data_IF_454213773250
#
_entry.id   IF_454213773250
#
_cell.length_a   1.000
_cell.length_b   1.000
_cell.length_c   1.000
_cell.angle_alpha   90.00
_cell.angle_beta   90.00
_cell.angle_gamma   90.00
#
_symmetry.space_group_name_H-M   'P 1'
#
loop_
_entity.id
_entity.type
_entity.pdbx_description
1 polymer ?
#
# COMPACT_ATOMS: atom_id res chain seq x y z
N UNK A 1 -23.93 -3.04 -4.42
CA UNK A 1 -23.51 -2.79 -2.82
C UNK A 1 -22.10 -3.75 -2.44
N UNK A 2 -21.47 -2.83 -1.60
CA UNK A 2 -19.87 -2.76 -0.94
C UNK A 2 -19.76 -4.08 0.24
N UNK A 3 -19.24 -5.15 -0.60
CA UNK A 3 -19.13 -6.20 0.11
C UNK A 3 -18.59 -5.54 1.57
N UNK A 4 -19.19 -6.35 2.85
CA UNK A 4 -18.58 -5.80 4.28
C UNK A 4 -17.09 -6.36 4.27
N UNK A 5 -15.95 -5.92 4.18
CA UNK A 5 -15.05 -6.14 5.11
C UNK A 5 -14.90 -7.16 6.21
N UNK A 6 -13.79 -8.29 5.99
CA UNK A 6 -14.16 -9.59 7.19
C UNK A 6 -14.06 -9.14 8.16
N UNK A 7 -14.53 -9.36 9.21
CA UNK A 7 -13.85 -8.95 10.74
C UNK A 7 -12.79 -9.10 11.23
N UNK A 8 -12.05 -10.15 11.11
CA UNK A 8 -10.34 -10.23 11.43
C UNK A 8 -9.99 -8.62 10.58
N UNK A 9 -10.28 -7.95 9.66
CA UNK A 9 -9.52 -6.75 8.91
C UNK A 9 -9.82 -5.24 9.80
N UNK A 10 -10.96 -5.29 10.67
CA UNK A 10 -11.75 -4.73 11.25
C UNK A 10 -11.01 -4.55 12.86
N UNK A 11 -10.87 -5.70 13.12
CA UNK A 11 -10.06 -6.12 14.43
C UNK A 11 -8.20 -5.35 14.50
N UNK A 12 -7.60 -6.40 13.15
CA UNK A 12 -6.72 -5.69 13.22
C UNK A 12 -5.91 -4.08 13.06
N UNK A 13 -6.88 -2.95 12.03
CA UNK A 13 -7.03 -2.30 12.04
C UNK A 13 -7.09 -1.01 13.38
N UNK A 14 -8.38 -1.20 14.09
CA UNK A 14 -7.90 -0.34 15.40
C UNK A 14 -6.81 -0.92 16.17
N UNK A 15 -6.19 -2.15 16.49
CA UNK A 15 -5.16 -2.80 16.98
C UNK A 15 -4.06 -1.64 16.55
N UNK A 16 -3.86 -1.49 15.17
CA UNK A 16 -3.12 -0.74 14.41
C UNK A 16 -3.06 1.13 14.80
N UNK A 17 -4.04 1.14 14.64
CA UNK A 17 -4.69 2.68 15.12
C UNK A 17 -4.04 2.88 16.41
N UNK A 18 -4.69 1.85 17.40
CA UNK A 18 -4.19 2.00 19.15
C UNK A 18 -2.95 2.21 19.31
N UNK A 19 -1.87 1.08 18.58
CA UNK A 19 -0.34 1.23 19.00
C UNK A 19 0.56 2.47 17.92
N UNK A 20 -0.26 3.24 17.13
CA UNK A 20 0.63 4.11 16.82
C UNK A 20 0.53 5.35 17.15
N UNK A 21 -1.07 5.44 17.28
CA UNK A 21 -1.53 6.49 18.49
C UNK A 21 -1.24 6.52 19.82
N UNK A 22 -0.72 5.08 20.04
CA UNK A 22 -0.46 4.65 21.26
C UNK A 22 0.81 5.39 22.11
N UNK A 23 1.87 4.99 20.80
CA UNK A 23 3.38 5.30 20.41
C UNK A 23 3.48 6.81 20.51
N UNK A 24 2.49 7.66 19.63
CA UNK A 24 2.14 9.17 19.59
C UNK A 24 1.81 9.60 21.09
N UNK A 25 0.97 9.14 21.39
CA UNK A 25 0.47 9.59 22.88
C UNK A 25 1.46 9.29 23.96
N UNK A 26 2.32 8.09 24.02
CA UNK A 26 3.61 7.51 24.60
C UNK A 26 4.78 8.66 24.62
N UNK A 27 4.80 9.14 23.29
CA UNK A 27 5.41 10.30 23.29
C UNK A 27 5.23 11.84 23.68
N UNK A 28 3.59 11.78 24.55
CA UNK A 28 3.56 12.67 25.08
C UNK A 28 4.48 13.57 26.60
N UNK A 29 5.12 14.29 26.48
CA UNK A 29 5.89 14.63 27.60
C UNK A 29 4.66 14.59 28.87
N UNK A 30 5.24 14.54 29.76
CA UNK A 30 4.60 14.23 31.10
C UNK A 30 4.14 15.95 31.81
N UNK A 31 2.78 15.92 31.27
CA UNK A 31 1.95 17.41 32.19
C UNK A 31 1.37 18.32 30.51
N UNK A 32 1.17 17.79 29.30
CA UNK A 32 0.72 18.74 28.27
C UNK A 32 -0.17 17.87 27.50
N UNK A 33 -1.44 18.01 27.63
CA UNK A 33 -2.85 17.36 27.48
C UNK A 33 -2.22 17.54 25.53
N UNK A 34 -2.64 16.24 25.38
CA UNK A 34 -2.26 16.00 23.46
C UNK A 34 -3.44 17.03 22.99
N UNK A 35 -4.98 17.35 23.47
CA UNK A 35 -5.80 17.65 22.90
C UNK A 35 -5.73 19.51 23.14
N UNK A 36 -4.60 19.88 24.06
CA UNK A 36 -4.52 21.29 24.01
C UNK A 36 -3.30 22.17 22.92
N UNK A 37 -2.65 20.84 22.56
CA UNK A 37 -1.29 20.93 21.41
C UNK A 37 -2.26 20.97 20.12
N UNK A 38 -2.89 20.19 19.99
CA UNK A 38 -4.11 19.81 18.82
C UNK A 38 -4.98 21.33 18.46
N UNK A 39 -5.21 21.94 19.37
CA UNK A 39 -5.85 23.59 19.65
C UNK A 39 -5.11 24.68 19.61
N UNK A 40 -4.04 24.14 20.02
CA UNK A 40 -2.72 25.33 19.78
C UNK A 40 -2.12 25.37 18.83
N UNK A 41 -2.08 24.22 18.06
CA UNK A 41 -1.23 23.75 16.82
C UNK A 41 -2.04 24.59 15.07
N UNK A 42 -3.39 25.24 15.58
CA UNK A 42 -4.27 25.63 14.61
C UNK A 42 -4.91 24.49 13.57
N UNK A 43 -5.43 25.02 12.74
CA UNK A 43 -6.24 24.68 12.07
C UNK A 43 -5.52 23.39 10.70
N UNK A 44 -4.28 23.67 10.40
CA UNK A 44 -3.68 23.20 9.36
C UNK A 44 -2.88 21.82 10.11
N UNK A 45 -3.01 21.35 11.36
CA UNK A 45 -2.98 20.16 11.44
C UNK A 45 -3.94 19.14 11.65
N UNK A 46 -5.34 19.51 10.94
CA UNK A 46 -6.41 18.48 10.51
C UNK A 46 -5.92 17.85 9.26
N UNK A 47 -6.22 18.43 8.37
CA UNK A 47 -5.24 17.83 6.93
C UNK A 47 -3.99 16.95 7.25
N UNK A 48 -3.31 16.84 8.41
CA UNK A 48 -2.48 16.23 8.15
C UNK A 48 -2.75 14.87 9.13
N UNK A 49 -3.64 15.02 10.48
CA UNK A 49 -4.18 13.93 10.75
C UNK A 49 -4.95 12.65 10.31
N UNK A 50 -5.58 13.57 9.45
CA UNK A 50 -6.44 12.91 7.93
C UNK A 50 -5.34 11.92 7.23
N UNK A 51 -4.04 12.87 6.68
CA UNK A 51 -3.23 12.11 6.04
C UNK A 51 -2.58 11.00 7.30
N UNK A 52 -2.52 10.58 8.41
CA UNK A 52 -1.79 9.18 9.41
C UNK A 52 -2.90 8.53 9.18
N UNK A 53 -4.34 8.84 9.62
CA UNK A 53 -5.58 7.84 9.17
C UNK A 53 -5.63 7.35 8.10
N UNK A 54 -5.57 8.06 7.12
CA UNK A 54 -5.50 7.21 5.70
C UNK A 54 -3.80 6.57 5.33
N UNK A 55 -2.74 7.17 5.87
CA UNK A 55 -1.61 6.20 5.69
C UNK A 55 -1.64 4.62 6.17
N UNK A 56 -2.38 4.91 7.82
CA UNK A 56 -2.54 3.63 8.56
C UNK A 56 -3.36 2.95 7.84
N UNK A 57 -4.63 3.39 7.50
CA UNK A 57 -5.52 2.20 6.56
C UNK A 57 -5.07 1.64 5.74
N UNK A 58 -4.13 2.64 4.65
CA UNK A 58 -3.83 1.95 3.39
C UNK A 58 -2.47 0.63 3.71
N UNK A 59 -1.12 0.94 4.69
CA UNK A 59 -0.18 0.13 5.91
C UNK A 59 -1.08 -1.23 6.14
N UNK A 60 -2.26 -1.23 6.71
CA UNK A 60 -3.17 -2.55 7.05
C UNK A 60 -3.47 -2.91 6.31
N UNK A 61 -4.26 -2.25 4.90
CA UNK A 61 -4.54 -3.34 4.04
C UNK A 61 -3.48 -3.85 3.54
N UNK A 62 -2.72 -3.10 3.08
CA UNK A 62 -1.45 -3.91 2.47
C UNK A 62 -1.32 -5.04 2.73
N UNK A 63 -1.22 -5.09 4.42
CA UNK A 63 -0.68 -6.51 5.19
C UNK A 63 -1.26 -7.41 4.82
N UNK A 64 -3.03 -6.79 4.37
CA UNK A 64 -3.49 -8.08 4.37
C UNK A 64 -3.76 -8.51 3.42
N UNK A 65 -3.29 -7.79 2.30
CA UNK A 65 -3.37 -8.26 0.69
C UNK A 65 -2.07 -8.71 0.51
N UNK A 66 -1.20 -8.29 0.39
CA UNK A 66 0.00 -8.77 0.26
C UNK A 66 0.56 -9.76 1.17
N UNK A 67 -0.59 -10.47 1.50
CA UNK A 67 -0.01 -11.92 1.70
C UNK A 67 0.28 -12.83 0.84
N UNK A 68 1.55 -13.52 1.26
CA UNK A 68 2.03 -14.73 0.32
C UNK A 68 0.86 -15.53 -0.36
N UNK A 69 0.44 -15.93 0.70
CA UNK A 69 -0.68 -16.96 0.41
C UNK A 69 -2.25 -16.67 -0.39
N UNK A 70 -2.39 -15.41 -0.69
CA UNK A 70 -3.72 -15.05 -1.63
C UNK A 70 -2.57 -14.25 -2.67
N UNK A 71 -1.40 -13.75 -3.03
CA UNK A 71 -0.71 -13.84 -4.62
C UNK A 71 -0.42 -14.60 -4.58
N UNK A 72 0.44 -15.51 -4.12
CA UNK A 72 1.50 -16.50 -4.56
C UNK A 72 1.35 -18.01 -3.72
N UNK A 73 -0.18 -18.77 -4.05
CA UNK A 73 -0.48 -19.76 -3.01
C UNK A 73 0.73 -20.88 -4.14
N UNK A 74 0.96 -21.82 -2.62
CA UNK A 74 2.20 -22.47 -3.04
C UNK A 74 1.72 -23.60 -3.55
N UNK A 75 0.58 -24.04 -3.51
CA UNK A 75 0.03 -25.57 -4.42
C UNK A 75 -0.79 -24.94 -5.82
N UNK A 76 -1.09 -23.68 -6.03
CA UNK A 76 -1.75 -23.66 -6.95
C UNK A 76 -0.97 -23.76 -8.64
N UNK A 77 0.26 -23.59 -8.79
CA UNK A 77 1.00 -23.92 -9.41
C UNK A 77 1.08 -25.74 -9.98
N UNK A 78 1.28 -26.04 -8.86
CA UNK A 78 0.84 -27.49 -9.22
C UNK A 78 -0.33 -27.90 -9.35
N UNK A 79 -1.28 -27.51 -9.33
CA UNK A 79 -2.93 -27.81 -9.54
C UNK A 79 -3.30 -27.55 -10.77
N UNK A 80 -2.29 -25.86 -11.76
CA UNK A 80 -2.92 -25.57 -12.66
C UNK A 80 -2.00 -26.66 -13.20
N UNK A 81 -0.72 -27.02 -13.55
CA UNK A 81 0.21 -27.93 -13.94
C UNK A 81 -0.37 -29.24 -14.37
N UNK A 82 -0.97 -29.94 -13.02
CA UNK A 82 -2.04 -30.91 -13.06
C UNK A 82 -3.09 -31.04 -14.36
N UNK A 83 -3.66 -30.16 -13.76
CA UNK A 83 -5.22 -29.81 -15.14
C UNK A 83 -4.41 -29.37 -16.70
N UNK A 84 -3.72 -28.88 -16.64
CA UNK A 84 -3.11 -28.51 -18.01
C UNK A 84 -2.67 -30.11 -18.77
N UNK A 85 -1.70 -31.33 -17.70
CA UNK A 85 -1.45 -31.82 -18.26
C UNK A 85 -1.86 -33.49 -18.77
N UNK A 86 -3.41 -33.34 -17.63
CA UNK A 86 -4.50 -34.26 -17.94
C UNK A 86 -5.22 -34.05 -18.89
N UNK A 87 -5.10 -32.46 -19.80
CA UNK A 87 -6.01 -32.21 -20.54
C UNK A 87 -7.84 -32.38 -20.04
N UNK A 88 -7.46 -31.64 -19.03
CA UNK A 88 -8.22 -31.21 -18.26
C UNK A 88 -8.45 -29.71 -17.47
N UNK A 89 -8.21 -28.93 -18.61
CA UNK A 89 -8.48 -28.00 -18.99
C UNK A 89 -9.71 -27.21 -19.55
N UNK A 90 -10.78 -27.63 -18.80
CA UNK A 90 -12.39 -27.39 -19.18
C UNK A 90 -11.97 -26.03 -18.71
N UNK A 91 -13.51 -24.87 -19.17
CA UNK A 91 -13.29 -23.38 -18.94
C UNK A 91 -13.92 -23.30 -17.46
N UNK A 92 -14.25 -24.50 -16.68
CA UNK A 92 -14.62 -24.27 -15.21
C UNK A 92 -13.23 -24.51 -14.33
N UNK A 93 -12.14 -25.45 -14.78
CA UNK A 93 -10.77 -25.11 -13.96
C UNK A 93 -10.15 -23.66 -14.52
N UNK A 94 -10.24 -23.40 -15.71
CA UNK A 94 -9.69 -21.73 -15.77
C UNK A 94 -10.03 -20.84 -15.47
N UNK A 95 -11.90 -20.41 -14.92
CA UNK A 95 -12.08 -20.10 -14.15
C UNK A 95 -11.89 -19.82 -12.41
N UNK A 96 -11.63 -21.03 -12.02
CA UNK A 96 -11.50 -21.49 -10.77
C UNK A 96 -9.95 -21.06 -10.09
N UNK A 97 -9.17 -21.20 -11.51
CA UNK A 97 -7.33 -20.68 -11.51
C UNK A 97 -7.70 -19.07 -11.64
N UNK A 98 -8.57 -18.13 -12.56
CA UNK A 98 -8.29 -16.95 -12.26
C UNK A 98 -9.14 -16.28 -10.79
N UNK A 99 -9.71 -16.74 -10.46
CA UNK A 99 -10.50 -16.53 -8.99
C UNK A 99 -9.33 -16.67 -7.73
N UNK A 100 -8.83 -17.96 -7.54
CA UNK A 100 -8.02 -18.26 -6.86
C UNK A 100 -7.52 -16.95 -6.55
N UNK A 101 -6.55 -15.86 -7.22
CA UNK A 101 -5.41 -15.18 -6.63
C UNK A 101 -4.92 -14.82 -8.05
N UNK A 102 -3.85 -13.59 -8.22
CA UNK A 102 -2.66 -12.75 -8.61
C UNK A 102 -2.44 -14.35 -9.86
N UNK A 103 -1.64 -15.45 -9.17
CA UNK A 103 -0.78 -15.77 -9.76
C UNK A 103 -1.84 -16.98 -10.94
N UNK A 104 -2.88 -17.06 -10.24
CA UNK A 104 -4.24 -17.88 -10.88
C UNK A 104 -4.81 -17.50 -11.78
N UNK A 105 -4.62 -15.81 -11.78
CA UNK A 105 -5.19 -15.27 -13.12
C UNK A 105 -4.21 -14.93 -14.21
N UNK A 106 -2.81 -15.06 -13.79
CA UNK A 106 -1.68 -14.75 -15.18
C UNK A 106 -1.45 -16.65 -15.79
N UNK A 107 -1.72 -17.60 -14.76
CA UNK A 107 -1.64 -19.13 -15.21
C UNK A 107 -3.07 -19.29 -15.85
N UNK A 108 -4.25 -18.49 -16.00
CA UNK A 108 -5.50 -18.74 -16.27
C UNK A 108 -5.56 -18.23 -17.63
N UNK A 109 -4.80 -17.16 -17.57
CA UNK A 109 -4.93 -16.18 -18.98
C UNK A 109 -3.98 -17.17 -20.00
N UNK A 110 -2.86 -17.58 -19.91
CA UNK A 110 -1.76 -18.60 -20.01
C UNK A 110 -2.87 -19.77 -21.09
N UNK A 111 -3.31 -20.32 -19.72
CA UNK A 111 -3.75 -21.72 -20.88
C UNK A 111 -5.30 -21.99 -20.83
N UNK A 112 -6.26 -20.57 -21.31
CA UNK A 112 -7.80 -20.31 -22.03
C UNK A 112 -6.71 -19.84 -23.48
N UNK A 113 -5.74 -19.25 -23.02
CA UNK A 113 -5.36 -19.09 -24.90
C UNK A 113 -4.74 -20.57 -25.35
N UNK A 114 -3.75 -21.42 -25.11
CA UNK A 114 -3.42 -22.27 -25.33
C UNK A 114 -4.31 -23.57 -25.62
N UNK A 115 -5.49 -23.70 -24.68
CA UNK A 115 -6.45 -24.06 -24.94
C UNK A 115 -7.57 -23.99 -26.37
N UNK A 116 -7.82 -22.78 -26.46
CA UNK A 116 -8.57 -22.01 -27.78
C UNK A 116 -8.17 -22.00 -28.76
N UNK A 117 -6.27 -21.86 -28.98
CA UNK A 117 -5.44 -21.58 -29.64
C UNK A 117 -4.50 -23.44 -30.09
N UNK A 118 -4.77 -24.39 -30.18
CA UNK A 118 -3.73 -25.01 -30.18
C UNK A 118 -2.31 -25.20 -31.40
N UNK A 119 -2.58 -24.21 -32.28
CA UNK A 119 -1.67 -23.93 -32.43
C UNK A 119 -0.49 -22.74 -32.54
N UNK A 120 -0.96 -22.35 -31.51
CA UNK A 120 -0.40 -20.77 -31.05
C UNK A 120 1.16 -21.11 -31.02
N UNK A 121 2.04 -19.58 -31.19
CA UNK A 121 3.31 -20.27 -31.16
C UNK A 121 3.57 -19.97 -29.57
N UNK A 122 5.32 -20.16 -28.97
CA UNK A 122 5.31 -20.18 -27.63
C UNK A 122 5.24 -17.99 -27.41
N UNK A 123 5.53 -17.58 -28.64
CA UNK A 123 5.40 -16.13 -28.39
C UNK A 123 4.50 -15.73 -28.16
N UNK A 124 3.55 -15.77 -29.09
CA UNK A 124 2.03 -15.04 -28.96
C UNK A 124 1.39 -15.94 -27.24
N UNK A 125 1.43 -17.05 -26.93
CA UNK A 125 1.72 -17.50 -25.65
C UNK A 125 2.36 -16.53 -24.64
N UNK A 126 3.29 -16.32 -24.28
CA UNK A 126 4.63 -15.35 -24.03
C UNK A 126 3.29 -14.42 -23.57
N UNK A 127 3.31 -13.19 -24.81
CA UNK A 127 3.01 -12.56 -24.44
C UNK A 127 1.26 -11.77 -24.01
N UNK A 128 0.63 -12.99 -24.07
CA UNK A 128 -0.44 -12.85 -23.42
C UNK A 128 -0.28 -12.95 -21.73
N UNK A 129 0.42 -13.73 -21.23
CA UNK A 129 1.07 -13.97 -20.16
C UNK A 129 1.82 -12.89 -19.56
N UNK A 130 2.25 -12.23 -20.04
CA UNK A 130 3.09 -11.15 -20.25
C UNK A 130 2.24 -9.83 -19.93
N UNK A 131 1.09 -9.67 -20.73
CA UNK A 131 0.09 -8.61 -20.56
C UNK A 131 -0.76 -8.70 -19.51
N UNK A 132 -1.14 -10.12 -19.26
CA UNK A 132 -2.05 -10.37 -17.47
C UNK A 132 -1.10 -10.21 -16.73
N UNK A 133 0.10 -10.64 -16.66
CA UNK A 133 1.06 -10.30 -15.44
C UNK A 133 1.27 -8.95 -15.23
N UNK A 134 1.57 -7.94 -16.39
CA UNK A 134 1.43 -6.28 -16.45
C UNK A 134 0.36 -5.94 -15.50
N UNK A 135 -1.15 -6.35 -15.91
CA UNK A 135 -2.00 -6.04 -15.31
C UNK A 135 -2.42 -6.57 -13.64
N UNK A 136 -2.15 -7.16 -13.42
CA UNK A 136 -1.73 -8.00 -12.50
C UNK A 136 -0.58 -7.10 -11.03
N UNK A 137 0.38 -6.53 -11.86
CA UNK A 137 1.75 -6.20 -11.09
C UNK A 137 0.95 -4.74 -10.79
N UNK A 138 0.14 -3.70 -11.49
CA UNK A 138 -0.65 -2.67 -11.63
C UNK A 138 -1.43 -2.65 -10.71
N UNK A 139 -2.05 -3.80 -10.30
CA UNK A 139 -3.15 -3.73 -9.55
C UNK A 139 -2.38 -4.22 -7.85
N UNK A 140 -1.85 -5.06 -7.56
CA UNK A 140 -0.90 -4.31 -6.41
C UNK A 140 0.30 -3.55 -5.88
N UNK A 141 0.12 -2.79 -6.71
CA UNK A 141 1.16 -0.97 -6.69
C UNK A 141 0.00 -0.30 -6.98
N UNK A 142 -1.84 -0.27 -6.74
CA UNK A 142 -1.99 0.42 -7.28
C UNK A 142 -2.51 1.63 -5.36
N UNK A 143 -2.47 0.88 -4.40
CA UNK A 143 -1.91 1.96 -3.20
C UNK A 143 -0.97 2.33 -2.73
N UNK A 144 0.06 1.75 -3.25
CA UNK A 144 1.88 2.31 -2.83
C UNK A 144 2.07 3.58 -2.85
N UNK A 145 1.12 3.69 -4.25
CA UNK A 145 1.19 5.70 -5.18
C UNK A 145 1.08 6.13 -3.91
N UNK A 146 -0.39 6.11 -3.39
CA UNK A 146 -1.07 7.05 -1.98
C UNK A 146 -0.01 7.04 -1.16
N UNK A 147 0.32 5.93 -0.34
CA UNK A 147 1.33 6.02 0.89
C UNK A 147 2.33 6.24 0.87
N UNK A 148 2.74 6.31 -0.70
CA UNK A 148 4.76 7.22 -1.17
C UNK A 148 4.05 8.99 -1.40
N UNK A 149 3.11 8.92 -1.69
CA UNK A 149 2.42 10.70 -1.74
C UNK A 149 2.70 10.91 -0.10
N UNK A 150 1.83 10.81 0.31
CA UNK A 150 1.87 10.91 1.95
C UNK A 150 3.00 10.93 2.26
N UNK A 151 3.77 9.76 2.23
CA UNK A 151 5.07 9.91 3.01
C UNK A 151 6.00 11.67 2.25
N UNK A 152 5.57 11.43 0.72
CA UNK A 152 6.44 12.84 0.00
C UNK A 152 5.28 14.30 0.80
N UNK A 153 4.43 14.21 1.05
CA UNK A 153 3.50 15.57 1.58
C UNK A 153 3.61 15.79 3.14
N UNK A 154 3.52 14.85 3.35
CA UNK A 154 3.12 14.98 5.47
C UNK A 154 4.25 15.79 5.63
N UNK A 155 5.55 15.82 5.56
CA UNK A 155 6.36 16.74 6.05
C UNK A 155 6.08 18.05 5.56
N UNK A 156 6.00 17.80 4.26
CA UNK A 156 6.00 19.69 3.79
C UNK A 156 4.46 20.27 4.64
N UNK A 157 3.42 19.81 4.60
CA UNK A 157 2.44 20.04 5.42
C UNK A 157 3.08 20.17 6.72
N UNK A 158 3.79 19.58 7.61
CA UNK A 158 4.27 20.21 8.96
C UNK A 158 4.78 21.37 8.91
N UNK A 159 5.46 21.59 8.01
CA UNK A 159 6.57 22.69 7.68
C UNK A 159 5.65 23.86 7.14
N UNK A 160 4.32 23.82 5.82
CA UNK A 160 3.09 24.45 6.00
C UNK A 160 2.73 25.07 7.32
N UNK A 161 2.01 24.03 8.16
CA UNK A 161 1.79 24.65 9.19
C UNK A 161 2.37 25.67 9.97
N UNK A 162 3.68 25.25 10.23
CA UNK A 162 4.47 25.99 11.50
C UNK A 162 4.72 27.45 10.52
N UNK A 163 4.83 27.55 8.95
CA UNK A 163 5.19 28.64 8.86
C UNK A 163 3.68 29.53 8.67
N UNK A 164 2.92 29.69 8.81
CA UNK A 164 0.79 29.83 8.85
C UNK A 164 1.35 30.05 10.58
N UNK A 165 1.54 29.22 11.85
CA UNK A 165 1.63 29.49 13.05
C UNK A 165 2.72 30.73 12.86
N UNK A 166 3.51 30.59 12.81
CA UNK A 166 4.66 32.09 12.79
C UNK A 166 4.23 33.13 11.81
N UNK A 167 2.99 33.00 11.25
CA UNK A 167 2.46 34.83 10.26
C UNK A 167 1.41 34.87 11.38
N UNK A 168 0.41 33.84 11.93
CA UNK A 168 -0.49 34.38 13.22
C UNK A 168 0.63 34.76 14.45
N UNK A 169 1.80 34.75 14.72
CA UNK A 169 2.51 34.88 15.68
C UNK A 169 3.25 36.19 15.55
N UNK A 170 3.39 36.66 14.51
CA UNK A 170 3.85 37.64 14.36
C UNK A 170 2.38 38.84 13.60
N UNK A 171 1.59 38.07 12.51
CA UNK A 171 0.49 38.97 12.44
C UNK A 171 0.02 39.67 13.74
N UNK A 172 0.14 39.02 14.29
CA UNK A 172 -1.28 39.33 16.28
C UNK A 172 -0.49 40.45 16.85
N UNK A 173 0.83 40.94 16.56
CA UNK A 173 1.43 42.17 17.55
C UNK A 173 1.37 43.49 17.15
N UNK A 174 0.16 44.06 16.63
CA UNK A 174 -0.15 44.99 16.11
C UNK A 174 0.46 46.68 17.58
N UNK A 175 1.19 46.94 17.27
CA UNK A 175 1.84 47.89 17.60
C UNK A 175 2.33 48.14 19.08
N UNK A 176 2.26 47.12 19.64
CA UNK A 176 2.45 47.25 21.17
C UNK A 176 3.69 45.98 22.02
N UNK A 177 4.17 45.39 21.09
CA UNK A 177 5.18 44.47 21.43
C UNK A 177 4.52 43.45 22.15
N UNK A 178 4.93 42.17 21.68
CA UNK A 178 4.84 41.01 22.51
C UNK A 178 5.95 40.28 23.90
N UNK A 179 5.75 40.02 24.35
CA UNK A 179 6.78 39.47 25.54
C UNK A 179 7.49 38.61 25.22
N UNK A 180 8.44 38.39 25.12
CA UNK A 180 9.68 37.38 24.94
C UNK A 180 9.24 36.08 25.02
N UNK A 181 8.59 36.15 26.31
CA UNK A 181 7.78 34.78 26.66
C UNK A 181 6.65 34.06 25.61
N UNK A 182 5.88 34.99 25.66
CA UNK A 182 4.80 35.09 24.27
C UNK A 182 5.76 34.83 23.27
N UNK A 183 5.85 34.87 22.10
CA UNK A 183 7.21 34.73 21.26
C UNK A 183 7.50 33.16 21.47
N UNK A 184 8.21 32.97 22.24
CA UNK A 184 9.08 31.45 22.59
C UNK A 184 7.95 30.39 22.46
N UNK A 185 6.72 31.00 23.50
CA UNK A 185 5.87 29.90 23.20
C UNK A 185 4.85 29.44 22.12
N UNK A 186 4.95 30.18 21.66
CA UNK A 186 4.08 30.29 19.67
C UNK A 186 4.71 29.68 19.07
N UNK A 187 6.09 30.11 18.95
CA UNK A 187 7.04 29.20 17.91
C UNK A 187 7.44 27.37 18.00
N UNK A 188 7.36 27.22 19.77
CA UNK A 188 7.23 26.05 20.60
C UNK A 188 5.75 25.61 19.79
N UNK A 189 4.94 26.23 19.97
CA UNK A 189 3.97 25.54 19.48
C UNK A 189 3.34 25.34 17.92
N UNK A 190 3.95 26.01 17.27
CA UNK A 190 4.37 25.95 15.61
C UNK A 190 5.03 25.18 14.92
N UNK A 191 6.17 24.31 15.90
CA UNK A 191 7.53 23.24 15.57
C UNK A 191 6.44 21.86 15.88
N UNK A 192 5.62 21.93 16.76
CA UNK A 192 4.69 20.64 16.44
C UNK A 192 4.33 20.11 15.64
N UNK A 193 3.75 21.50 14.21
CA UNK A 193 3.00 21.06 13.03
C UNK A 193 4.31 20.13 12.02
N UNK A 194 5.40 20.41 12.52
CA UNK A 194 6.68 19.95 11.64
C UNK A 194 6.92 18.67 12.06
N UNK A 195 6.88 18.67 13.78
CA UNK A 195 6.98 17.34 14.31
C UNK A 195 6.45 16.27 14.20
N UNK A 196 4.86 16.76 13.99
CA UNK A 196 3.86 15.83 13.45
C UNK A 196 4.01 15.03 12.27
N UNK A 197 4.34 16.12 11.25
CA UNK A 197 4.52 15.97 9.65
C UNK A 197 5.51 14.81 9.73
N UNK A 198 6.27 14.79 10.35
CA UNK A 198 7.58 13.28 10.63
C UNK A 198 7.43 12.41 10.90
N UNK A 199 6.30 12.54 12.31
CA UNK A 199 5.89 11.35 12.53
C UNK A 199 5.00 10.22 11.63
N UNK A 200 4.43 11.17 10.37
CA UNK A 200 3.39 10.49 9.64
C UNK A 200 4.49 10.14 8.75
N UNK A 201 4.87 10.75 8.16
CA UNK A 201 6.27 10.54 6.57
C UNK A 201 6.61 9.17 7.38
N UNK A 202 7.77 9.66 8.70
CA UNK A 202 8.62 8.13 8.31
C UNK A 202 8.22 6.97 8.42
N UNK A 203 6.79 6.44 9.05
CA UNK A 203 6.44 5.53 9.08
C UNK A 203 5.79 5.10 7.53
N UNK A 204 5.47 5.83 6.88
CA UNK A 204 4.82 5.89 5.88
C UNK A 204 5.97 5.29 4.59
N UNK A 205 7.01 6.08 4.77
CA UNK A 205 8.09 6.10 4.05
C UNK A 205 8.41 4.70 4.24
N UNK A 206 9.31 3.94 5.30
CA UNK A 206 9.44 2.60 5.46
C UNK A 206 8.11 1.40 4.93
N UNK A 207 6.96 1.16 5.34
CA UNK A 207 5.82 0.84 4.74
C UNK A 207 5.77 0.89 2.95
N UNK A 208 6.10 2.09 2.65
CA UNK A 208 5.94 2.10 0.79
C UNK A 208 6.59 1.67 0.45
N UNK A 209 8.16 1.62 1.35
CA UNK A 209 9.64 0.85 0.15
C UNK A 209 8.98 -1.09 0.88
N UNK A 210 8.93 -1.01 1.95
CA UNK A 210 8.39 -2.50 2.68
C UNK A 210 7.73 -2.89 1.30
N UNK A 211 6.58 -2.52 1.10
CA UNK A 211 5.62 -3.04 0.19
C UNK A 211 6.12 -2.53 -1.24
N UNK A 212 6.81 -2.16 -1.56
CA UNK A 212 7.02 -1.73 -2.79
C UNK A 212 8.13 -3.20 -3.13
N UNK A 213 8.87 -3.40 -2.43
CA UNK A 213 10.11 -4.54 -2.66
C UNK A 213 9.40 -5.60 -2.45
N UNK A 214 8.18 -6.09 -2.13
CA UNK A 214 7.54 -7.32 -1.70
C UNK A 214 6.40 -7.45 -3.15
N UNK A 215 6.12 -6.50 -4.08
CA UNK A 215 5.44 -6.59 -5.18
C UNK A 215 6.31 -6.55 -6.09
N UNK A 216 7.56 -6.08 -5.98
CA UNK A 216 8.51 -6.40 -7.14
C UNK A 216 9.07 -7.88 -6.97
N UNK A 217 9.02 -7.97 -6.08
CA UNK A 217 9.45 -9.75 -5.58
C UNK A 217 8.41 -10.78 -6.47
N UNK A 218 7.22 -10.57 -5.94
CA UNK A 218 6.35 -10.99 -6.40
C UNK A 218 5.91 -11.09 -7.84
N UNK A 219 6.05 -10.26 -8.08
CA UNK A 219 6.15 -9.44 -9.98
C UNK A 219 7.15 -10.86 -10.66
N UNK A 220 8.27 -10.51 -10.20
CA UNK A 220 9.38 -11.37 -10.28
C UNK A 220 9.04 -13.09 -10.42
N UNK A 221 8.21 -13.24 -8.82
CA UNK A 221 8.08 -14.80 -8.79
C UNK A 221 6.79 -15.13 -10.09
N UNK A 222 6.12 -14.38 -10.39
CA UNK A 222 4.70 -14.08 -11.55
C UNK A 222 5.13 -14.73 -12.68
N UNK A 223 6.35 -13.82 -12.70
CA UNK A 223 6.62 -13.89 -14.48
C UNK A 223 7.69 -15.10 -14.55
N UNK A 224 8.14 -15.85 -13.42
CA UNK A 224 9.10 -17.12 -13.70
C UNK A 224 7.96 -18.11 -13.64
N UNK A 225 7.25 -18.32 -12.88
CA UNK A 225 6.23 -19.34 -12.87
C UNK A 225 5.34 -19.55 -13.66
N UNK A 226 4.88 -18.27 -14.64
CA UNK A 226 3.99 -18.53 -15.49
C UNK A 226 5.01 -18.93 -16.94
N UNK A 227 6.03 -18.50 -17.04
CA UNK A 227 7.00 -18.82 -17.92
C UNK A 227 7.06 -20.35 -18.24
N UNK A 228 7.93 -20.54 -16.76
CA UNK A 228 7.88 -22.16 -16.59
C UNK A 228 7.08 -22.87 -16.53
N UNK A 229 5.14 -22.72 -16.66
CA UNK A 229 4.40 -23.25 -16.74
C UNK A 229 3.99 -23.13 -18.20
N UNK A 230 4.39 -22.15 -18.91
CA UNK A 230 4.28 -22.11 -20.53
C UNK A 230 4.68 -23.40 -21.06
N UNK A 231 5.79 -23.21 -20.93
CA UNK A 231 7.34 -24.05 -21.03
C UNK A 231 6.91 -25.41 -20.89
N UNK A 232 6.24 -25.99 -19.92
CA UNK A 232 5.74 -27.41 -19.35
C UNK A 232 4.59 -27.75 -20.36
N UNK A 233 3.69 -26.51 -20.94
CA UNK A 233 2.83 -27.20 -21.78
C UNK A 233 2.42 -26.98 -23.21
N UNK A 234 3.44 -26.24 -23.55
CA UNK A 234 3.51 -26.12 -24.96
C UNK A 234 4.72 -27.30 -25.76
N UNK A 235 4.89 -28.27 -26.34
CA UNK A 235 5.35 -29.03 -27.08
C UNK A 235 6.45 -28.04 -27.12
N UNK A 236 7.77 -28.73 -26.87
CA UNK A 236 9.46 -28.23 -27.14
C UNK A 236 9.94 -28.50 -28.68
N UNK A 237 9.32 -27.56 -29.54
CA UNK A 237 10.05 -28.05 -30.84
C UNK A 237 11.43 -27.78 -30.70
N UNK A 238 11.97 -29.33 -30.23
CA UNK A 238 13.92 -30.03 -31.17
C UNK A 238 13.91 -28.77 -32.43
N UNK A 239 14.28 -28.17 -32.29
CA UNK A 239 15.42 -27.03 -33.20
C UNK A 239 16.00 -27.89 -34.32
#
# INVERSE_FOLDING_TARGET
MPERAPPAARRASRHAVQVVWGFVIRLSIPGVQLFSIIQAAGWPIWPLLLASVIALALIVERFLTLKRSRVLPARLYEEALAAAQQRRATPEVVNTLEQNSPLGRVLAAGLRHVVLQPHTSRDAAKDVVEEAGRVVAHELERYLNALGTIASVAPLMGLLGTVIGMIEIFGSQGGTGASPEQLAHGISVALYNTAFGLIVAIPALIFWRYFRRRVDDYVAELEFRATSFLDAILPQRRA
#
